data_IF_719816624888
#
_entry.id   IF_719816624888
#
_cell.length_a   1.000
_cell.length_b   1.000
_cell.length_c   1.000
_cell.angle_alpha   90.00
_cell.angle_beta   90.00
_cell.angle_gamma   90.00
#
_symmetry.space_group_name_H-M   'P 1'
#
loop_
_entity.id
_entity.type
_entity.pdbx_description
1 polymer ?
#
# COMPACT_ATOMS: atom_id res chain seq x y z
N UNK A 1 32.45 77.97 -0.23
CA UNK A 1 31.92 77.15 -1.68
C UNK A 1 32.30 76.39 -2.75
N UNK A 2 32.72 75.64 -3.07
CA UNK A 2 33.42 74.71 -4.27
C UNK A 2 32.82 74.76 -5.23
N UNK A 3 32.96 75.39 -6.62
CA UNK A 3 31.96 75.48 -7.57
C UNK A 3 31.09 74.12 -7.94
N UNK A 4 30.25 74.18 -8.07
CA UNK A 4 29.62 72.71 -8.94
C UNK A 4 30.19 72.39 -10.46
N UNK A 5 30.97 71.14 -10.14
CA UNK A 5 31.22 70.30 -11.40
C UNK A 5 29.73 69.83 -12.10
N UNK A 6 29.42 71.05 -13.38
CA UNK A 6 28.63 70.77 -13.74
C UNK A 6 29.01 68.91 -14.70
N UNK A 7 28.20 68.18 -14.53
CA UNK A 7 28.04 66.64 -14.71
C UNK A 7 28.11 66.93 -16.35
N UNK A 8 29.33 65.99 -16.97
CA UNK A 8 29.27 66.05 -18.73
C UNK A 8 28.10 65.09 -19.26
N UNK A 9 27.13 64.92 -18.78
CA UNK A 9 25.98 64.16 -19.10
C UNK A 9 24.69 64.99 -19.97
N UNK A 10 25.05 65.08 -21.07
CA UNK A 10 23.93 65.58 -22.26
C UNK A 10 24.56 66.52 -23.98
N UNK A 11 25.94 66.61 -23.94
CA UNK A 11 26.12 66.93 -25.05
C UNK A 11 26.59 65.83 -25.99
N UNK A 12 26.04 65.07 -27.21
CA UNK A 12 26.79 64.49 -28.16
C UNK A 12 27.52 65.47 -28.75
N UNK A 13 28.48 64.95 -28.99
CA UNK A 13 30.34 65.32 -29.07
C UNK A 13 29.99 65.20 -30.60
N UNK A 14 30.74 66.51 -31.47
CA UNK A 14 30.68 66.68 -32.89
C UNK A 14 31.45 65.57 -33.23
N UNK A 15 32.35 65.07 -32.80
CA UNK A 15 33.82 63.92 -32.90
C UNK A 15 32.64 62.29 -33.04
N UNK A 16 31.24 61.98 -31.83
CA UNK A 16 30.32 61.11 -31.78
C UNK A 16 29.33 61.38 -33.06
N UNK A 17 29.02 62.15 -33.63
CA UNK A 17 27.97 62.63 -34.79
C UNK A 17 28.85 62.53 -36.11
N UNK A 18 30.19 62.92 -35.70
CA UNK A 18 30.71 62.77 -37.40
C UNK A 18 31.23 61.02 -37.50
N UNK A 19 31.17 59.84 -36.64
CA UNK A 19 31.41 58.64 -36.09
C UNK A 19 30.44 58.22 -37.03
N UNK A 20 29.01 58.70 -36.72
CA UNK A 20 27.39 58.28 -37.02
C UNK A 20 27.73 58.50 -38.28
N UNK A 21 27.70 59.72 -39.07
CA UNK A 21 27.51 60.06 -39.89
C UNK A 21 28.56 58.94 -41.11
N UNK A 22 29.71 58.39 -40.74
CA UNK A 22 30.46 58.05 -41.19
C UNK A 22 30.13 56.22 -41.73
N UNK A 23 30.09 55.88 -40.51
CA UNK A 23 28.81 54.17 -39.66
C UNK A 23 27.82 54.42 -41.05
N UNK A 24 26.75 55.43 -41.17
CA UNK A 24 25.49 55.29 -41.93
C UNK A 24 25.88 55.41 -43.33
N UNK A 25 27.21 55.69 -43.75
CA UNK A 25 27.68 56.04 -45.32
C UNK A 25 28.38 54.45 -45.25
N UNK A 26 28.56 53.39 -44.74
CA UNK A 26 29.26 52.28 -44.50
C UNK A 26 29.10 51.77 -45.95
N UNK A 27 29.85 50.83 -47.21
CA UNK A 27 28.80 49.85 -47.62
C UNK A 27 28.69 48.70 -46.42
N UNK A 28 28.40 47.65 -46.98
CA UNK A 28 28.54 46.36 -46.08
C UNK A 28 29.51 45.26 -46.34
N UNK A 29 30.48 45.91 -47.40
CA UNK A 29 32.05 45.48 -47.13
C UNK A 29 32.45 45.92 -46.25
N UNK A 30 32.47 47.78 -45.71
CA UNK A 30 33.08 47.98 -45.03
C UNK A 30 32.67 47.87 -43.79
N UNK A 31 31.71 47.96 -43.71
CA UNK A 31 30.72 47.70 -42.23
C UNK A 31 31.74 45.93 -41.66
N UNK A 32 31.59 45.06 -43.00
CA UNK A 32 31.96 43.45 -42.71
C UNK A 32 33.57 43.59 -42.18
N UNK A 33 34.78 44.05 -43.28
CA UNK A 33 36.02 44.62 -42.63
C UNK A 33 35.89 45.17 -41.48
N UNK A 34 34.87 46.33 -40.73
CA UNK A 34 35.59 47.04 -39.58
C UNK A 34 35.27 46.29 -38.69
N UNK A 35 33.95 45.10 -38.78
CA UNK A 35 33.45 44.34 -37.94
C UNK A 35 34.53 43.22 -37.34
N UNK A 36 35.31 42.40 -38.24
CA UNK A 36 36.41 42.07 -38.23
C UNK A 36 37.14 42.38 -37.59
N UNK A 37 37.86 43.71 -37.87
CA UNK A 37 38.99 43.79 -37.38
C UNK A 37 38.24 44.37 -35.44
N UNK A 38 37.48 44.84 -35.64
CA UNK A 38 36.96 44.98 -33.92
C UNK A 38 37.27 43.73 -33.38
N UNK A 39 36.20 42.35 -34.08
CA UNK A 39 36.69 41.21 -33.64
C UNK A 39 37.89 40.38 -32.92
N UNK A 40 38.87 40.71 -34.17
CA UNK A 40 40.21 40.79 -34.01
C UNK A 40 41.15 40.99 -33.47
N UNK A 41 40.64 42.37 -32.64
CA UNK A 41 41.45 42.95 -31.68
C UNK A 41 40.95 42.95 -30.26
N UNK A 42 39.56 42.91 -30.77
CA UNK A 42 38.97 41.70 -28.87
C UNK A 42 39.48 40.67 -28.80
N UNK A 43 39.75 39.72 -29.60
CA UNK A 43 40.10 38.46 -29.67
C UNK A 43 41.77 38.38 -28.96
N UNK A 44 42.28 39.47 -29.59
CA UNK A 44 43.97 39.78 -28.90
C UNK A 44 43.54 40.11 -27.62
N UNK A 45 42.83 41.27 -27.43
CA UNK A 45 42.76 41.53 -25.97
C UNK A 45 42.40 40.36 -24.63
N UNK A 46 41.29 39.07 -25.57
CA UNK A 46 40.91 38.49 -24.57
C UNK A 46 42.02 37.24 -24.55
N UNK A 47 43.25 37.29 -25.32
CA UNK A 47 44.16 35.83 -25.53
C UNK A 47 44.92 36.18 -24.66
N UNK A 48 45.17 37.70 -24.14
CA UNK A 48 46.03 38.50 -23.26
C UNK A 48 45.31 38.25 -21.81
N UNK A 49 44.28 38.09 -21.54
CA UNK A 49 43.32 38.03 -20.24
C UNK A 49 44.40 37.42 -19.14
N UNK A 50 44.28 37.63 -17.93
CA UNK A 50 44.66 37.48 -16.99
C UNK A 50 43.04 36.47 -16.63
N UNK A 51 43.83 35.21 -15.80
CA UNK A 51 42.52 34.24 -14.75
C UNK A 51 41.61 35.34 -13.88
N UNK A 52 41.87 36.26 -13.41
CA UNK A 52 41.07 37.28 -12.48
C UNK A 52 40.52 38.09 -13.20
N UNK A 53 41.01 38.34 -14.62
CA UNK A 53 40.12 39.60 -15.21
C UNK A 53 39.43 39.05 -15.83
N UNK A 54 39.26 37.39 -16.49
CA UNK A 54 38.51 36.55 -17.20
C UNK A 54 37.33 36.66 -16.03
N UNK A 55 37.52 35.96 -14.70
CA UNK A 55 36.12 35.91 -14.01
C UNK A 55 35.92 37.15 -13.71
N UNK A 56 36.13 38.11 -13.21
CA UNK A 56 35.68 39.25 -13.22
C UNK A 56 34.77 39.82 -14.48
N UNK A 57 35.50 40.04 -15.67
CA UNK A 57 34.38 40.23 -16.97
C UNK A 57 33.49 38.92 -16.96
N UNK A 58 33.69 37.58 -16.65
CA UNK A 58 32.40 36.95 -16.86
C UNK A 58 31.38 36.86 -16.06
N UNK A 59 31.87 37.84 -14.45
CA UNK A 59 30.54 37.93 -13.36
C UNK A 59 29.87 38.94 -13.97
N UNK A 60 30.99 39.90 -14.34
CA UNK A 60 29.97 41.11 -14.67
C UNK A 60 28.89 40.90 -15.98
N UNK A 61 29.72 40.17 -16.96
CA UNK A 61 28.82 40.17 -18.32
C UNK A 61 27.11 39.28 -17.39
N UNK A 62 27.36 38.25 -16.54
CA UNK A 62 26.40 37.64 -16.04
C UNK A 62 25.37 38.51 -15.06
N UNK A 63 26.36 39.45 -14.26
CA UNK A 63 25.16 40.11 -13.40
C UNK A 63 24.33 41.76 -14.58
N UNK A 64 25.27 41.62 -16.04
CA UNK A 64 24.07 42.25 -16.64
C UNK A 64 23.32 41.64 -17.09
N UNK A 65 23.17 40.26 -17.87
CA UNK A 65 22.49 39.58 -18.10
C UNK A 65 21.29 38.77 -17.39
N UNK A 66 21.56 39.08 -15.96
CA UNK A 66 20.17 38.68 -14.85
C UNK A 66 19.50 39.90 -15.35
N UNK A 67 19.93 41.00 -14.98
CA UNK A 67 19.19 42.67 -14.80
C UNK A 67 18.65 42.72 -16.15
N UNK A 68 18.98 42.41 -17.37
CA UNK A 68 18.62 42.47 -18.51
C UNK A 68 17.38 41.48 -18.60
N UNK A 69 17.28 40.02 -18.20
CA UNK A 69 16.32 38.99 -18.11
C UNK A 69 15.67 39.36 -16.97
N UNK A 70 15.40 40.34 -15.97
CA UNK A 70 14.65 41.05 -14.76
C UNK A 70 13.72 41.55 -15.24
N UNK A 71 13.96 42.59 -16.50
CA UNK A 71 13.74 43.48 -16.98
C UNK A 71 12.60 43.25 -17.97
N UNK A 72 12.59 41.98 -18.89
CA UNK A 72 12.14 41.38 -19.91
C UNK A 72 10.24 41.00 -19.39
N UNK A 73 9.69 41.53 -20.23
CA UNK A 73 8.07 40.79 -20.16
C UNK A 73 8.41 39.70 -20.16
N UNK A 74 6.40 39.16 -20.13
CA UNK A 74 6.10 37.95 -20.03
C UNK A 74 6.36 36.73 -21.65
N UNK A 75 5.98 37.93 -22.41
CA UNK A 75 6.04 37.73 -23.75
C UNK A 75 7.50 37.40 -24.37
N UNK A 76 8.34 38.40 -24.07
CA UNK A 76 9.61 38.60 -24.21
C UNK A 76 10.63 37.46 -23.76
N UNK A 77 10.10 36.87 -22.69
CA UNK A 77 10.68 35.95 -21.93
C UNK A 77 10.16 34.49 -22.80
N UNK A 78 9.29 34.62 -23.07
CA UNK A 78 8.28 33.19 -23.39
C UNK A 78 9.11 33.14 -25.00
N UNK A 79 9.59 34.28 -25.63
CA UNK A 79 9.76 34.12 -27.09
C UNK A 79 10.91 34.23 -26.92
N UNK A 80 12.32 34.11 -26.18
CA UNK A 80 13.81 34.34 -25.84
C UNK A 80 13.39 32.75 -25.67
N UNK A 81 13.25 32.25 -24.75
CA UNK A 81 12.78 30.75 -24.42
C UNK A 81 12.64 30.20 -25.51
N UNK A 82 11.37 30.11 -26.18
CA UNK A 82 11.61 29.61 -27.40
C UNK A 82 12.38 29.22 -28.25
N UNK A 83 13.06 30.75 -28.67
CA UNK A 83 13.88 30.84 -30.04
C UNK A 83 15.24 30.27 -29.22
N UNK A 84 15.83 30.04 -27.92
CA UNK A 84 16.75 29.53 -26.91
C UNK A 84 16.59 28.17 -27.27
N UNK A 85 15.21 27.44 -27.74
CA UNK A 85 15.10 25.66 -27.43
C UNK A 85 15.34 24.96 -28.52
N UNK A 86 15.34 25.78 -29.92
CA UNK A 86 15.78 25.33 -31.05
C UNK A 86 16.86 24.57 -31.05
N UNK A 87 18.09 25.68 -30.80
CA UNK A 87 19.72 25.05 -31.12
C UNK A 87 19.92 24.29 -29.90
N UNK A 88 19.22 24.43 -28.95
CA UNK A 88 19.72 23.28 -27.91
C UNK A 88 19.05 21.68 -28.35
N UNK A 89 17.70 21.37 -29.08
CA UNK A 89 17.09 20.55 -29.29
C UNK A 89 18.53 20.34 -30.35
N UNK A 90 18.57 20.76 -31.01
CA UNK A 90 19.84 20.54 -32.14
C UNK A 90 20.78 19.49 -31.71
N UNK A 91 21.46 20.63 -31.02
CA UNK A 91 22.81 19.96 -30.18
C UNK A 91 22.37 18.64 -29.20
N UNK A 92 21.33 18.40 -28.65
CA UNK A 92 20.91 17.11 -27.96
C UNK A 92 20.72 16.03 -29.13
N UNK A 93 20.00 16.33 -30.19
CA UNK A 93 19.54 15.21 -31.35
C UNK A 93 21.35 14.92 -31.85
N UNK A 94 22.39 15.60 -31.87
CA UNK A 94 24.07 15.02 -32.59
C UNK A 94 24.82 14.53 -31.62
N UNK A 95 24.33 14.65 -30.24
CA UNK A 95 24.88 14.20 -29.12
C UNK A 95 25.63 12.13 -29.08
N UNK A 96 26.36 11.98 -28.72
CA UNK A 96 26.93 10.53 -28.79
C UNK A 96 26.38 9.84 -27.63
N UNK A 97 26.26 8.74 -26.95
CA UNK A 97 26.11 8.12 -26.31
C UNK A 97 26.50 8.44 -25.04
N UNK A 98 27.78 8.80 -25.10
CA UNK A 98 28.65 8.69 -23.75
C UNK A 98 28.19 10.20 -23.67
N UNK A 99 28.09 11.12 -24.26
CA UNK A 99 27.86 12.86 -24.16
C UNK A 99 26.48 12.66 -23.74
N UNK A 100 25.01 11.78 -24.22
CA UNK A 100 23.91 11.64 -23.79
C UNK A 100 24.15 11.21 -21.97
N UNK A 101 25.15 10.02 -21.69
CA UNK A 101 25.31 9.66 -20.41
C UNK A 101 25.75 10.90 -19.53
N UNK A 102 26.75 11.34 -19.65
CA UNK A 102 27.31 12.68 -18.78
C UNK A 102 26.56 13.43 -18.74
N UNK A 103 25.65 14.14 -19.64
CA UNK A 103 24.50 15.14 -19.31
C UNK A 103 23.30 14.58 -18.33
N UNK A 104 22.95 13.48 -17.98
CA UNK A 104 22.17 12.06 -17.35
C UNK A 104 22.73 12.59 -16.24
N UNK A 105 23.97 11.91 -16.08
CA UNK A 105 24.55 12.26 -14.53
C UNK A 105 24.58 13.62 -13.89
N UNK A 106 25.17 14.62 -14.89
CA UNK A 106 25.14 15.93 -15.00
C UNK A 106 23.71 16.40 -13.93
N UNK A 107 22.79 16.30 -14.59
CA UNK A 107 21.52 16.48 -14.53
C UNK A 107 21.14 15.82 -13.05
N UNK A 108 21.25 14.51 -12.46
CA UNK A 108 21.04 13.72 -11.52
C UNK A 108 21.96 14.99 -10.06
N UNK A 109 23.20 14.77 -10.46
CA UNK A 109 23.79 15.33 -9.29
C UNK A 109 23.00 16.91 -8.93
N UNK A 110 22.72 17.77 -10.12
CA UNK A 110 21.70 19.10 -9.86
C UNK A 110 20.44 18.41 -8.65
N UNK A 111 20.21 17.76 -9.47
CA UNK A 111 18.30 17.16 -9.11
C UNK A 111 18.74 16.63 -7.42
N UNK A 112 19.83 15.72 -6.88
CA UNK A 112 20.45 15.42 -5.49
C UNK A 112 20.33 16.74 -4.67
N UNK A 113 20.62 17.81 -5.48
CA UNK A 113 20.69 19.23 -4.20
C UNK A 113 19.99 19.88 -4.36
N UNK A 114 17.87 19.45 -5.08
CA UNK A 114 17.08 20.42 -5.43
C UNK A 114 16.60 19.83 -3.22
N UNK A 115 15.54 20.89 -3.20
CA UNK A 115 14.98 21.12 -2.06
C UNK A 115 13.25 20.44 -2.36
N UNK A 116 12.73 20.35 -1.48
CA UNK A 116 11.61 19.46 -1.52
C UNK A 116 10.47 20.16 -2.66
N UNK A 117 10.67 21.83 -2.03
CA UNK A 117 9.35 22.42 -3.36
C UNK A 117 10.04 22.66 -4.37
N UNK A 118 11.27 22.44 -4.70
CA UNK A 118 12.11 22.32 -6.21
C UNK A 118 11.80 21.28 -6.81
N UNK A 119 11.55 20.22 -5.90
CA UNK A 119 11.33 18.95 -6.43
C UNK A 119 10.08 18.83 -6.91
N UNK A 120 8.61 19.42 -6.00
CA UNK A 120 7.42 18.93 -6.27
C UNK A 120 7.13 19.97 -7.78
N UNK A 121 7.96 21.05 -7.77
CA UNK A 121 7.44 21.98 -8.73
C UNK A 121 8.16 21.73 -10.00
N UNK A 122 9.49 20.95 -9.99
CA UNK A 122 9.89 20.28 -11.40
C UNK A 122 8.97 18.90 -11.51
N UNK A 123 8.28 18.43 -10.49
CA UNK A 123 7.78 16.99 -10.97
C UNK A 123 6.11 17.77 -11.72
N UNK A 124 5.16 19.34 -11.25
CA UNK A 124 4.46 19.55 -11.76
C UNK A 124 4.79 20.34 -12.71
N UNK A 125 6.10 20.37 -13.24
CA UNK A 125 5.95 20.80 -14.97
C UNK A 125 6.27 19.94 -15.55
N UNK A 126 7.28 19.17 -14.81
CA UNK A 126 7.38 17.93 -16.25
C UNK A 126 5.69 16.98 -16.46
N UNK A 127 4.87 16.85 -15.54
CA UNK A 127 3.81 16.64 -15.68
C UNK A 127 3.04 17.42 -16.30
N UNK A 128 2.86 18.31 -16.44
CA UNK A 128 2.00 19.49 -17.19
C UNK A 128 3.21 19.71 -18.77
N UNK A 129 4.00 19.49 -18.91
CA UNK A 129 4.95 19.53 -20.27
C UNK A 129 4.16 18.37 -21.06
N UNK A 130 4.19 17.23 -20.39
CA UNK A 130 3.92 15.60 -20.54
C UNK A 130 2.66 15.26 -21.24
N UNK A 131 1.60 15.75 -20.75
CA UNK A 131 -0.05 16.19 -21.20
C UNK A 131 -0.10 16.87 -21.66
N UNK A 132 0.73 18.10 -21.85
CA UNK A 132 0.39 18.98 -23.12
C UNK A 132 0.90 18.23 -24.60
N UNK A 133 2.09 18.08 -24.41
CA UNK A 133 2.56 16.94 -25.46
C UNK A 133 1.78 15.87 -26.21
N UNK A 134 0.91 15.24 -25.05
CA UNK A 134 0.21 13.89 -25.09
C UNK A 134 -0.83 14.54 -26.04
N UNK A 135 -1.91 15.89 -25.38
CA UNK A 135 -2.66 16.40 -25.62
C UNK A 135 -2.74 16.48 -27.70
N UNK A 136 -1.46 16.97 -28.08
CA UNK A 136 -1.30 17.02 -29.51
C UNK A 136 -0.46 16.23 -30.04
N UNK A 137 -1.04 15.11 -29.21
CA UNK A 137 -0.42 13.40 -29.94
C UNK A 137 -1.21 13.37 -31.05
N UNK A 138 -1.00 12.81 -32.40
CA UNK A 138 -2.00 12.48 -33.34
C UNK A 138 -2.23 10.66 -33.07
N UNK A 139 -3.22 10.03 -33.37
CA UNK A 139 -3.30 8.70 -33.57
C UNK A 139 -2.62 7.45 -33.80
N UNK A 140 -1.72 7.89 -34.38
CA UNK A 140 -0.87 7.48 -34.95
C UNK A 140 0.49 7.03 -34.28
N UNK A 141 0.82 8.01 -33.20
CA UNK A 141 1.75 8.40 -32.49
C UNK A 141 1.73 7.84 -31.73
N UNK A 142 -0.30 7.60 -31.11
CA UNK A 142 -0.69 7.39 -29.58
C UNK A 142 -0.22 6.07 -29.30
N UNK A 143 -0.46 5.02 -30.78
CA UNK A 143 -0.95 4.05 -30.91
C UNK A 143 1.06 3.54 -30.71
N UNK A 144 1.86 3.87 -31.36
CA UNK A 144 3.49 3.73 -31.39
C UNK A 144 3.70 3.79 -29.95
N UNK A 145 3.70 4.94 -29.23
CA UNK A 145 3.40 4.75 -27.97
C UNK A 145 3.27 4.13 -26.90
N UNK A 146 2.13 4.00 -27.16
CA UNK A 146 1.54 2.46 -26.67
C UNK A 146 2.18 1.36 -26.90
N UNK A 147 2.26 0.83 -27.85
CA UNK A 147 2.63 -0.17 -28.68
C UNK A 147 4.16 -0.95 -27.80
N UNK A 148 5.43 0.45 -27.69
CA UNK A 148 6.66 0.76 -27.12
C UNK A 148 6.23 0.11 -25.32
N UNK A 149 5.23 0.84 -25.16
CA UNK A 149 4.79 0.62 -23.81
C UNK A 149 4.55 -0.42 -23.18
N UNK A 150 3.99 -1.18 -24.39
CA UNK A 150 3.20 -2.83 -23.81
C UNK A 150 4.62 -3.68 -24.03
N UNK A 151 5.01 -3.30 -24.71
CA UNK A 151 6.53 -4.69 -25.53
C UNK A 151 7.67 -4.03 -24.33
N UNK A 152 7.66 -2.84 -23.43
CA UNK A 152 8.87 -2.65 -22.16
C UNK A 152 7.86 -3.19 -21.17
N UNK A 153 6.96 -3.04 -21.08
CA UNK A 153 6.06 -4.21 -19.99
C UNK A 153 5.88 -5.68 -19.35
N UNK A 154 5.78 -6.09 -21.20
CA UNK A 154 6.16 -7.33 -21.39
C UNK A 154 7.55 -7.72 -21.10
N UNK A 155 8.29 -7.45 -21.67
CA UNK A 155 9.82 -7.62 -21.76
C UNK A 155 9.90 -7.57 -20.00
N UNK A 156 9.91 -6.48 -19.15
CA UNK A 156 9.87 -6.29 -17.68
C UNK A 156 9.22 -7.55 -16.80
N UNK A 157 8.22 -8.16 -17.33
CA UNK A 157 7.40 -8.74 -16.64
C UNK A 157 7.93 -10.48 -16.95
N UNK A 158 8.70 -10.62 -18.49
CA UNK A 158 9.31 -11.96 -18.64
C UNK A 158 10.18 -12.25 -17.85
N UNK A 159 10.90 -10.78 -17.30
CA UNK A 159 12.56 -10.71 -16.34
C UNK A 159 11.82 -11.27 -14.46
N UNK A 160 10.63 -10.94 -14.04
CA UNK A 160 9.59 -11.08 -12.89
C UNK A 160 10.39 -12.45 -12.41
N UNK A 161 11.08 -12.56 -11.05
CA UNK A 161 11.23 -13.95 -10.30
C UNK A 161 9.99 -14.01 -9.77
N UNK A 162 9.70 -15.21 -9.86
CA UNK A 162 8.24 -15.99 -8.51
C UNK A 162 7.74 -15.47 -7.56
N UNK A 163 8.81 -14.30 -6.83
CA UNK A 163 8.34 -14.06 -5.77
C UNK A 163 7.62 -11.97 -5.99
N UNK A 164 8.47 -11.67 -7.04
CA UNK A 164 8.10 -10.41 -7.83
C UNK A 164 6.62 -10.50 -8.37
N UNK A 165 6.38 -11.76 -9.07
CA UNK A 165 5.22 -12.25 -9.56
C UNK A 165 3.93 -11.76 -8.49
N UNK A 166 4.45 -12.67 -7.48
CA UNK A 166 3.50 -13.01 -6.12
C UNK A 166 3.02 -11.42 -5.61
N UNK A 167 3.83 -10.65 -5.06
CA UNK A 167 4.03 -9.26 -5.16
C UNK A 167 3.33 -8.24 -5.78
N UNK A 168 3.48 -8.37 -7.30
CA UNK A 168 2.21 -7.54 -8.19
C UNK A 168 1.35 -8.23 -8.26
N UNK A 169 0.55 -9.57 -8.50
CA UNK A 169 -0.25 -10.13 -7.92
C UNK A 169 -1.30 -9.48 -7.05
N UNK A 170 -0.71 -9.73 -5.51
CA UNK A 170 -1.05 -9.00 -4.31
C UNK A 170 -1.18 -7.50 -4.52
N UNK A 171 -0.37 -7.01 -4.93
CA UNK A 171 -0.92 -5.41 -5.17
C UNK A 171 -1.71 -5.21 -6.02
N UNK A 172 -1.87 -5.92 -7.34
CA UNK A 172 -3.06 -5.45 -7.87
C UNK A 172 -4.09 -5.96 -7.67
N UNK A 173 -4.72 -6.96 -6.83
CA UNK A 173 -5.39 -7.59 -5.99
C UNK A 173 -6.00 -6.45 -5.10
N UNK A 174 -5.15 -6.05 -4.36
CA UNK A 174 -5.43 -5.00 -3.00
C UNK A 174 -6.00 -3.67 -3.99
N UNK A 175 -5.07 -3.02 -4.97
CA UNK A 175 -5.77 -2.09 -5.69
C UNK A 175 -7.19 -2.09 -6.53
N UNK A 176 -7.78 -3.37 -7.15
CA UNK A 176 -8.49 -3.83 -7.93
C UNK A 176 -9.87 -3.83 -6.38
N UNK A 177 -9.29 -4.42 -5.60
CA UNK A 177 -10.57 -4.91 -4.18
C UNK A 177 -10.37 -3.44 -3.69
N UNK A 178 -10.09 -2.69 -3.27
CA UNK A 178 -9.94 -1.14 -2.85
C UNK A 178 -11.30 -0.59 -3.85
N UNK A 179 -10.24 -0.29 -5.44
CA UNK A 179 -10.83 0.29 -6.41
C UNK A 179 -12.67 -0.18 -6.56
N UNK A 180 -12.95 -1.49 -6.32
CA UNK A 180 -14.76 -2.07 -6.42
C UNK A 180 -15.04 -1.76 -5.05
N UNK A 181 -14.46 -1.21 -3.68
CA UNK A 181 -15.35 -0.65 -2.38
C UNK A 181 -15.89 0.06 -2.39
N UNK A 182 -14.92 1.17 -3.18
CA UNK A 182 -15.51 2.55 -3.79
C UNK A 182 -16.46 2.91 -5.22
N UNK A 183 -17.19 1.41 -5.51
CA UNK A 183 -17.91 1.75 -6.58
C UNK A 183 -19.37 2.33 -6.10
N UNK A 184 -19.78 3.16 -6.87
CA UNK A 184 -21.51 3.48 -6.92
C UNK A 184 -22.21 2.24 -7.26
N UNK A 185 -23.42 2.14 -6.61
CA UNK A 185 -24.35 0.86 -7.16
C UNK A 185 -24.13 0.71 -9.21
N UNK A 186 -24.62 2.13 -9.18
CA UNK A 186 -24.45 2.12 -10.52
C UNK A 186 -23.23 1.89 -11.98
N UNK A 187 -21.88 1.88 -11.23
CA UNK A 187 -20.61 1.71 -11.43
C UNK A 187 -20.96 -0.03 -11.78
N UNK A 188 -21.49 -0.81 -10.20
CA UNK A 188 -21.61 -2.16 -9.53
C UNK A 188 -21.69 -2.78 -10.83
N UNK A 189 -23.17 -2.32 -11.21
CA UNK A 189 -24.47 -2.97 -12.61
C UNK A 189 -23.94 -3.04 -13.52
N UNK A 190 -22.81 -1.72 -13.84
CA UNK A 190 -22.37 -1.34 -15.18
C UNK A 190 -21.10 -2.79 -15.49
N UNK A 191 -20.62 -2.84 -14.33
CA UNK A 191 -19.48 -3.92 -14.64
C UNK A 191 -19.63 -5.43 -14.37
N UNK A 192 -20.96 -5.91 -13.78
CA UNK A 192 -21.69 -6.93 -13.65
C UNK A 192 -22.05 -7.06 -15.10
N UNK A 193 -22.79 -5.89 -16.06
CA UNK A 193 -23.25 -6.61 -16.89
C UNK A 193 -22.26 -7.03 -17.90
N UNK A 194 -21.36 -6.44 -17.65
CA UNK A 194 -20.05 -6.15 -18.71
C UNK A 194 -19.49 -7.50 -18.36
N UNK A 195 -18.89 -7.66 -17.17
CA UNK A 195 -18.59 -9.22 -17.35
C UNK A 195 -19.47 -10.25 -17.24
N UNK A 196 -20.78 -10.29 -16.91
CA UNK A 196 -21.90 -11.36 -17.65
C UNK A 196 -21.35 -11.73 -19.15
N UNK A 197 -21.71 -10.20 -19.98
CA UNK A 197 -21.46 -10.19 -21.69
C UNK A 197 -19.84 -10.57 -22.28
N UNK A 198 -19.20 -10.49 -21.30
CA UNK A 198 -17.50 -11.08 -21.22
C UNK A 198 -17.61 -12.43 -21.39
N UNK A 199 -18.02 -13.03 -20.10
CA UNK A 199 -17.85 -14.47 -19.90
C UNK A 199 -18.98 -15.50 -21.05
N UNK A 200 -19.90 -14.26 -21.34
CA UNK A 200 -20.65 -15.48 -22.45
C UNK A 200 -20.11 -15.29 -23.95
N UNK A 201 -19.42 -14.07 -24.07
CA UNK A 201 -18.96 -14.15 -25.46
C UNK A 201 -17.45 -15.28 -25.91
N UNK A 202 -16.91 -15.11 -24.09
CA UNK A 202 -16.01 -15.84 -24.46
C UNK A 202 -16.33 -17.70 -24.26
N UNK A 203 -18.05 -18.07 -24.35
CA UNK A 203 -17.96 -18.97 -23.74
C UNK A 203 -18.94 -19.55 -25.12
N UNK A 204 -19.14 -18.57 -26.17
CA UNK A 204 -19.38 -19.14 -27.55
C UNK A 204 -18.47 -18.96 -28.28
N UNK A 205 -17.21 -18.76 -28.05
CA UNK A 205 -15.80 -18.89 -28.79
C UNK A 205 -15.07 -20.13 -28.12
N UNK A 206 -15.54 -20.45 -27.39
CA UNK A 206 -14.51 -21.89 -26.68
C UNK A 206 -14.99 -23.00 -27.74
N UNK A 207 -13.67 -23.67 -28.12
CA UNK A 207 -13.76 -24.72 -28.74
C UNK A 207 -14.76 -26.09 -28.26
N UNK A 208 -14.45 -27.45 -28.91
CA UNK A 208 -14.77 -28.36 -28.29
C UNK A 208 -14.39 -28.82 -26.61
N UNK A 209 -13.02 -28.98 -27.16
CA UNK A 209 -11.98 -29.25 -26.35
C UNK A 209 -12.37 -28.93 -24.68
N UNK A 210 -12.38 -27.05 -25.06
CA UNK A 210 -12.10 -26.05 -23.28
C UNK A 210 -13.36 -26.08 -23.23
N UNK A 211 -14.70 -26.27 -23.72
CA UNK A 211 -15.70 -26.89 -23.00
C UNK A 211 -16.16 -28.03 -22.40
N UNK A 212 -15.74 -28.75 -22.99
CA UNK A 212 -15.54 -30.31 -22.23
C UNK A 212 -14.92 -30.06 -21.14
N UNK A 213 -13.79 -29.83 -21.13
CA UNK A 213 -12.87 -29.28 -20.04
C UNK A 213 -13.23 -28.33 -18.64
N UNK A 214 -14.07 -27.47 -19.38
CA UNK A 214 -15.14 -26.79 -18.24
C UNK A 214 -16.12 -27.09 -17.50
N UNK A 215 -17.05 -28.32 -18.43
CA UNK A 215 -18.16 -28.75 -18.05
C UNK A 215 -17.62 -29.90 -17.46
N UNK A 216 -16.60 -30.76 -17.60
CA UNK A 216 -15.75 -31.77 -16.65
C UNK A 216 -15.59 -30.68 -15.08
N UNK A 217 -14.91 -29.85 -15.76
CA UNK A 217 -14.60 -28.85 -13.69
C UNK A 217 -15.95 -28.96 -12.94
N UNK A 218 -17.14 -28.10 -13.70
CA UNK A 218 -17.73 -27.95 -13.18
C UNK A 218 -18.44 -29.24 -12.57
N UNK A 219 -18.44 -30.21 -13.33
CA UNK A 219 -18.89 -31.90 -13.23
C UNK A 219 -18.03 -32.04 -11.83
N UNK A 220 -16.73 -32.30 -12.05
CA UNK A 220 -16.25 -32.62 -10.50
C UNK A 220 -16.33 -31.82 -9.20
N UNK A 221 -16.18 -31.04 -9.55
CA UNK A 221 -16.71 -29.31 -8.85
C UNK A 221 -17.76 -29.87 -7.95
N UNK A 222 -19.05 -29.96 -9.03
CA UNK A 222 -20.32 -30.60 -8.48
C UNK A 222 -20.55 -31.87 -7.27
N UNK A 223 -19.59 -32.78 -8.55
CA UNK A 223 -19.09 -34.33 -7.90
C UNK A 223 -18.55 -34.10 -6.80
N UNK A 224 -17.65 -33.41 -6.12
CA UNK A 224 -16.69 -32.95 -4.93
C UNK A 224 -17.80 -32.57 -4.08
N UNK A 225 -19.19 -31.91 -4.57
CA UNK A 225 -20.27 -31.60 -4.00
C UNK A 225 -21.07 -32.40 -3.51
N UNK A 226 -21.47 -33.43 -4.73
CA UNK A 226 -22.69 -33.97 -4.54
C UNK A 226 -22.53 -35.75 -4.54
N UNK A 227 -20.97 -36.54 -4.63
CA UNK A 227 -20.15 -37.52 -4.30
C UNK A 227 -20.29 -37.92 -2.73
N UNK A 228 -21.07 -36.43 -1.72
CA UNK A 228 -20.89 -36.92 -0.24
C UNK A 228 -22.09 -37.38 0.17
N UNK A 229 -23.16 -37.79 -0.60
CA UNK A 229 -24.57 -38.31 -0.18
C UNK A 229 -24.56 -39.48 -0.26
N UNK A 230 -24.04 -40.29 0.79
CA UNK A 230 -24.67 -41.27 1.35
C UNK A 230 -23.96 -41.38 2.83
N UNK A 231 -24.84 -41.48 4.02
CA UNK A 231 -24.33 -41.53 5.41
C UNK A 231 -23.43 -42.28 5.50
N UNK A 232 -23.36 -43.74 4.81
CA UNK A 232 -22.65 -44.92 4.60
C UNK A 232 -21.64 -44.98 4.05
N UNK A 233 -20.95 -44.13 3.71
CA UNK A 233 -19.70 -44.45 2.64
C UNK A 233 -18.46 -43.94 3.70
N UNK A 234 -17.54 -44.41 3.52
CA UNK A 234 -16.20 -44.83 4.41
C UNK A 234 -15.45 -43.13 4.45
N UNK A 235 -15.65 -42.18 3.40
CA UNK A 235 -15.85 -41.17 3.08
C UNK A 235 -15.75 -40.35 4.40
N UNK A 236 -16.91 -40.47 5.54
CA UNK A 236 -17.46 -39.96 6.09
C UNK A 236 -16.68 -40.13 7.75
N UNK A 237 -16.37 -41.34 7.72
CA UNK A 237 -15.62 -41.88 8.35
C UNK A 237 -13.95 -40.47 9.08
N UNK A 238 -14.03 -40.35 10.20
CA UNK A 238 -13.01 -39.51 10.79
C UNK A 238 -12.76 -38.04 9.90
N UNK A 239 -13.97 -37.89 9.12
CA UNK A 239 -13.71 -36.47 8.34
C UNK A 239 -14.04 -35.28 9.68
N UNK A 240 -14.69 -35.38 10.60
CA UNK A 240 -15.46 -34.45 11.59
C UNK A 240 -13.26 -34.13 12.36
N UNK A 241 -12.67 -35.12 12.29
CA UNK A 241 -11.11 -35.12 12.77
C UNK A 241 -10.38 -33.96 12.11
N UNK A 242 -10.64 -33.97 10.36
CA UNK A 242 -9.95 -33.09 9.56
C UNK A 242 -10.81 -31.91 9.17
N UNK A 243 -10.95 -30.74 10.20
CA UNK A 243 -12.28 -29.84 9.92
C UNK A 243 -11.13 -28.56 8.94
N UNK A 244 -12.17 -28.35 7.73
CA UNK A 244 -11.32 -27.56 6.93
C UNK A 244 -12.07 -25.82 6.98
N UNK A 245 -11.51 -24.74 7.76
CA UNK A 245 -12.12 -23.36 7.65
C UNK A 245 -12.64 -22.95 6.72
N UNK A 246 -12.71 -23.39 5.57
CA UNK A 246 -12.77 -22.73 3.83
C UNK A 246 -14.19 -23.27 3.67
N UNK A 247 -14.57 -24.57 3.81
CA UNK A 247 -15.91 -25.05 3.62
C UNK A 247 -17.12 -24.35 4.67
N UNK A 248 -17.88 -23.58 3.77
CA UNK A 248 -19.40 -23.85 4.60
C UNK A 248 -20.08 -24.43 4.89
N UNK A 249 -20.12 -25.60 6.36
CA UNK A 249 -20.31 -26.75 6.97
C UNK A 249 -21.59 -26.02 6.98
N UNK A 250 -22.18 -25.48 7.36
CA UNK A 250 -23.79 -25.05 8.06
C UNK A 250 -24.72 -24.75 6.79
N UNK A 251 -24.37 -24.21 5.32
CA UNK A 251 -25.07 -24.03 3.89
C UNK A 251 -25.12 -25.57 3.41
N UNK A 252 -24.25 -26.66 3.95
CA UNK A 252 -24.44 -28.27 3.67
C UNK A 252 -25.59 -28.81 4.35
N UNK A 253 -26.48 -29.49 3.46
CA UNK A 253 -27.74 -29.94 3.32
C UNK A 253 -27.46 -31.77 3.83
N UNK A 254 -26.21 -32.16 4.20
CA UNK A 254 -25.85 -33.22 4.46
C UNK A 254 -25.36 -33.25 6.05
N UNK A 255 -25.06 -32.13 6.54
CA UNK A 255 -24.59 -31.92 7.97
C UNK A 255 -25.27 -30.99 9.10
N UNK A 256 -27.01 -30.93 8.02
CA UNK A 256 -27.89 -30.76 8.97
C UNK A 256 -28.47 -31.48 9.64
N UNK A 257 -28.22 -31.50 11.15
CA UNK A 257 -28.32 -32.64 12.56
C UNK A 257 -29.74 -31.88 12.75
N UNK A 258 -30.47 -30.71 11.88
CA UNK A 258 -31.76 -30.10 12.70
C UNK A 258 -31.58 -29.66 14.04
N UNK A 259 -33.32 -29.31 14.34
CA UNK A 259 -33.06 -28.10 15.66
C UNK A 259 -33.03 -29.25 16.74
N UNK A 260 -32.35 -28.65 17.83
CA UNK A 260 -32.34 -29.85 19.00
C UNK A 260 -33.93 -29.32 20.21
N UNK A 261 -35.20 -29.73 19.49
CA UNK A 261 -36.44 -29.62 20.16
C UNK A 261 -37.29 -30.70 20.97
N UNK A 262 -36.50 -31.83 20.48
CA UNK A 262 -37.64 -33.17 21.00
C UNK A 262 -37.19 -33.33 22.67
N UNK A 263 -38.21 -33.18 23.29
CA UNK A 263 -38.15 -33.10 24.87
C UNK A 263 -38.09 -34.51 25.38
N UNK A 264 -37.01 -34.74 26.32
CA UNK A 264 -37.26 -36.37 26.81
C UNK A 264 -38.02 -36.18 27.49
N UNK A 265 -39.05 -37.74 27.87
CA UNK A 265 -40.65 -37.59 28.70
C UNK A 265 -39.88 -38.03 30.06
N UNK A 266 -38.70 -38.33 30.51
CA UNK A 266 -38.25 -39.02 31.53
C UNK A 266 -37.64 -37.76 32.25
N UNK A 267 -36.67 -37.25 31.69
CA UNK A 267 -35.61 -36.19 32.58
C UNK A 267 -35.65 -34.44 31.94
N UNK A 268 -36.77 -34.27 30.97
CA UNK A 268 -36.52 -33.15 30.14
C UNK A 268 -35.97 -32.55 29.56
N UNK A 269 -34.72 -33.49 28.98
CA UNK A 269 -33.39 -33.07 28.25
C UNK A 269 -33.82 -33.33 26.56
N UNK A 270 -33.30 -31.38 26.28
CA UNK A 270 -33.69 -31.73 24.87
C UNK A 270 -32.94 -32.53 24.09
N UNK A 271 -33.49 -33.26 22.59
CA UNK A 271 -32.22 -34.11 21.97
C UNK A 271 -33.15 -33.42 20.60
N UNK A 272 -31.61 -34.12 19.58
CA UNK A 272 -32.30 -34.06 18.25
C UNK A 272 -32.47 -35.03 17.78
N UNK A 273 -33.64 -35.33 16.55
CA UNK A 273 -34.63 -36.23 16.01
C UNK A 273 -33.75 -37.57 15.80
N UNK A 274 -32.56 -37.29 15.71
CA UNK A 274 -31.91 -38.74 14.99
C UNK A 274 -30.92 -39.45 16.15
N UNK A 275 -31.20 -38.77 17.41
CA UNK A 275 -30.34 -39.71 18.94
C UNK A 275 -31.15 -40.64 19.30
N UNK A 276 -30.69 -41.63 19.89
CA UNK A 276 -31.40 -42.92 20.11
C UNK A 276 -32.23 -42.18 21.69
N UNK A 277 -33.68 -43.33 21.60
CA UNK A 277 -33.74 -43.06 23.05
C UNK A 277 -33.48 -42.79 24.35
N UNK A 278 -32.45 -43.55 24.51
CA UNK A 278 -31.65 -43.72 25.78
C UNK A 278 -30.19 -43.35 25.87
N UNK A 279 -30.22 -41.98 24.89
CA UNK A 279 -28.81 -41.36 25.43
C UNK A 279 -28.84 -40.35 26.50
N UNK A 280 -30.23 -39.55 26.78
CA UNK A 280 -29.90 -38.90 28.06
C UNK A 280 -30.18 -39.18 29.33
N UNK A 281 -30.62 -40.14 29.64
CA UNK A 281 -31.32 -41.13 30.54
C UNK A 281 -31.70 -42.62 30.76
N UNK A 282 -30.90 -43.17 29.89
CA UNK A 282 -31.01 -44.24 29.73
C UNK A 282 -33.04 -44.81 29.67
N UNK A 283 -33.58 -44.31 29.10
CA UNK A 283 -34.88 -44.58 29.63
C UNK A 283 -35.68 -44.35 30.58
N UNK A 284 -35.30 -43.36 31.67
CA UNK A 284 -35.47 -43.45 32.69
C UNK A 284 -34.92 -43.54 33.98
N UNK A 285 -33.67 -44.56 33.72
CA UNK A 285 -32.90 -45.55 34.89
C UNK A 285 -31.75 -44.42 35.42
N UNK A 286 -31.65 -43.37 34.84
CA UNK A 286 -30.51 -42.52 35.28
C UNK A 286 -31.13 -40.51 35.73
N UNK A 287 -31.68 -41.02 37.17
CA UNK A 287 -32.32 -39.40 37.52
C UNK A 287 -31.35 -38.67 38.03
N UNK A 288 -30.90 -37.60 37.28
CA UNK A 288 -29.88 -36.18 37.46
C UNK A 288 -30.67 -35.26 38.87
N UNK A 289 -30.05 -34.74 39.81
CA UNK A 289 -30.22 -33.73 40.60
C UNK A 289 -30.82 -32.61 39.68
N UNK A 290 -31.79 -31.80 39.77
CA UNK A 290 -31.77 -30.71 39.42
C UNK A 290 -30.62 -29.89 40.17
N UNK A 291 -29.63 -29.10 38.83
CA UNK A 291 -28.43 -28.24 39.31
C UNK A 291 -29.55 -26.83 39.67
N UNK A 292 -28.26 -26.68 41.10
CA UNK A 292 -29.05 -25.48 42.18
C UNK A 292 -28.57 -24.50 41.17
N UNK A 293 -29.34 -23.29 41.50
CA UNK A 293 -29.31 -21.85 41.11
C UNK A 293 -27.96 -20.91 41.61
N UNK A 294 -27.11 -20.82 40.51
CA UNK A 294 -26.20 -19.94 41.19
C UNK A 294 -26.23 -18.71 42.26
N UNK A 295 -25.54 -18.60 43.73
CA UNK A 295 -25.80 -17.72 43.99
C UNK A 295 -25.92 -16.39 43.29
N UNK A 296 -26.42 -15.34 44.16
CA UNK A 296 -26.05 -13.78 43.14
C UNK A 296 -24.69 -13.72 44.58
N UNK A 297 -23.93 -12.53 43.54
CA UNK A 297 -23.96 -12.15 41.77
C UNK A 297 -23.68 -12.80 41.18
N UNK A 298 -23.54 -14.25 40.90
CA UNK A 298 -22.67 -14.72 39.96
C UNK A 298 -24.23 -15.60 39.00
N UNK A 299 -25.51 -15.47 39.36
CA UNK A 299 -26.35 -15.79 38.74
C UNK A 299 -26.43 -14.47 37.60
N UNK A 300 -26.58 -13.59 37.90
CA UNK A 300 -26.80 -12.29 36.96
C UNK A 300 -25.39 -12.09 35.67
N UNK A 301 -24.36 -12.53 36.37
CA UNK A 301 -23.17 -12.34 35.50
C UNK A 301 -23.30 -13.52 34.43
N UNK A 302 -23.97 -14.85 34.88
CA UNK A 302 -23.86 -15.78 34.13
C UNK A 302 -24.88 -15.67 33.01
N UNK A 303 -26.18 -15.33 33.11
CA UNK A 303 -27.48 -15.13 32.40
C UNK A 303 -27.08 -13.66 31.25
N UNK A 304 -26.23 -13.07 31.59
CA UNK A 304 -25.61 -12.23 30.60
C UNK A 304 -26.32 -10.56 30.32
N UNK A 305 -26.87 -10.38 31.76
CA UNK A 305 -26.91 -8.93 31.98
C UNK A 305 -25.62 -8.38 31.83
N UNK A 306 -24.29 -8.34 32.04
CA UNK A 306 -23.12 -7.67 31.49
C UNK A 306 -22.41 -8.52 30.69
N UNK A 307 -23.12 -7.78 29.65
CA UNK A 307 -22.22 -8.74 28.23
C UNK A 307 -20.46 -9.14 28.02
N UNK A 308 -20.13 -7.91 28.83
CA UNK A 308 -18.39 -7.94 29.39
C UNK A 308 -17.92 -9.25 29.93
N UNK A 309 -18.42 -9.49 30.92
CA UNK A 309 -18.24 -10.89 32.04
C UNK A 309 -18.08 -12.00 31.01
N UNK A 310 -19.25 -12.14 30.07
CA UNK A 310 -19.26 -13.57 28.73
C UNK A 310 -18.09 -13.44 28.17
N UNK A 311 -18.08 -11.92 27.80
CA UNK A 311 -16.57 -11.88 26.60
C UNK A 311 -15.01 -11.80 27.03
N UNK A 312 -15.28 -12.30 28.59
CA UNK A 312 -14.49 -11.91 28.87
C UNK A 312 -13.73 -13.24 29.99
N UNK A 313 -14.70 -14.10 30.24
CA UNK A 313 -15.26 -15.12 31.12
C UNK A 313 -14.11 -15.76 31.35
N UNK A 314 -12.82 -16.40 30.47
CA UNK A 314 -11.88 -17.07 30.30
C UNK A 314 -10.37 -16.47 30.74
N UNK A 315 -10.65 -14.73 30.97
CA UNK A 315 -9.49 -14.21 31.57
C UNK A 315 -9.95 -14.29 32.68
N UNK A 316 -10.82 -13.86 33.16
CA UNK A 316 -11.87 -14.37 34.85
C UNK A 316 -10.97 -15.47 34.92
N UNK A 317 -11.47 -16.42 34.65
CA UNK A 317 -11.19 -18.30 35.21
C UNK A 317 -9.70 -18.28 35.23
N UNK A 318 -8.76 -17.93 34.54
CA UNK A 318 -7.71 -17.93 33.88
C UNK A 318 -7.01 -17.08 35.41
N UNK A 319 -7.64 -16.16 36.01
CA UNK A 319 -6.91 -15.41 36.99
C UNK A 319 -7.17 -16.34 38.30
N UNK A 320 -8.35 -16.67 38.48
CA UNK A 320 -8.46 -18.02 40.00
C UNK A 320 -7.63 -19.09 39.26
N UNK A 321 -6.81 -19.53 38.01
CA UNK A 321 -6.34 -20.78 38.15
C UNK A 321 -5.34 -21.08 39.37
N UNK A 322 -5.32 -22.19 39.95
CA UNK A 322 -4.08 -22.64 40.55
C UNK A 322 -2.76 -23.14 40.29
N UNK A 323 -3.27 -23.77 39.03
CA UNK A 323 -1.66 -24.35 38.19
C UNK A 323 -1.93 -24.08 36.97
N UNK A 324 -0.02 -23.78 36.20
CA UNK A 324 0.05 -23.51 34.77
C UNK A 324 0.12 -24.58 33.84
N UNK A 325 -0.24 -24.23 32.60
CA UNK A 325 0.19 -25.78 31.55
C UNK A 325 1.38 -25.41 30.99
N UNK A 326 2.51 -26.92 31.08
CA UNK A 326 2.88 -26.97 30.01
C UNK A 326 2.85 -27.62 29.11
N UNK A 327 3.02 -27.00 28.12
CA UNK A 327 2.75 -27.28 26.48
C UNK A 327 3.81 -26.71 25.87
N UNK A 328 4.01 -28.13 24.79
CA UNK A 328 4.73 -27.73 23.30
C UNK A 328 3.19 -26.99 22.31
N UNK A 329 3.10 -26.08 22.36
CA UNK A 329 2.22 -25.07 21.84
C UNK A 329 2.75 -25.16 20.35
N UNK A 330 1.76 -25.46 19.24
CA UNK A 330 2.16 -25.82 17.53
C UNK A 330 1.60 -24.46 17.28
N UNK A 331 2.23 -23.08 16.71
CA UNK A 331 1.81 -22.00 16.30
C UNK A 331 2.64 -22.05 14.76
N UNK A 332 1.32 -22.67 13.71
CA UNK A 332 1.54 -22.29 12.39
C UNK A 332 1.35 -21.36 11.56
N UNK A 333 1.54 -20.18 12.46
CA UNK A 333 1.74 -18.60 11.83
C UNK A 333 0.21 -18.33 10.94
N UNK A 334 -0.19 -17.13 10.83
CA UNK A 334 -1.68 -16.50 10.18
C UNK A 334 -2.52 -16.81 11.16
N UNK A 335 -4.07 -16.88 10.80
CA UNK A 335 -4.80 -16.84 11.95
C UNK A 335 -5.66 -18.11 12.13
N UNK A 336 -4.93 -18.93 13.70
CA UNK A 336 -5.47 -19.76 14.35
C UNK A 336 -6.44 -19.33 15.27
N UNK A 337 -7.91 -19.90 15.38
CA UNK A 337 -8.65 -20.00 16.35
C UNK A 337 -8.39 -20.93 16.93
N UNK A 338 -7.78 -21.79 17.06
CA UNK A 338 -7.90 -23.06 18.21
C UNK A 338 -6.80 -23.08 19.15
N UNK A 339 -6.37 -23.33 19.79
CA UNK A 339 -4.77 -23.72 20.58
C UNK A 339 -4.69 -25.04 20.39
N UNK A 340 -3.41 -25.17 19.51
CA UNK A 340 -2.86 -27.10 19.52
C UNK A 340 -1.81 -26.94 19.95
N UNK A 341 -1.83 -28.10 20.99
CA UNK A 341 -0.68 -28.62 21.96
C UNK A 341 -0.13 -29.74 21.22
N UNK A 342 1.01 -30.15 20.68
CA UNK A 342 2.05 -31.10 20.41
C UNK A 342 2.06 -32.22 21.45
N UNK A 343 1.94 -33.56 21.61
CA UNK A 343 2.71 -34.35 22.87
C UNK A 343 1.72 -34.37 24.31
N UNK A 344 2.87 -34.20 25.48
CA UNK A 344 2.13 -34.80 26.91
C UNK A 344 1.76 -33.07 27.35
N UNK A 345 0.48 -32.80 27.86
CA UNK A 345 0.07 -32.00 28.45
C UNK A 345 0.29 -32.08 30.21
N UNK A 346 1.04 -31.06 30.34
CA UNK A 346 1.71 -31.59 31.94
C UNK A 346 1.04 -30.12 32.99
N UNK A 347 0.57 -30.53 33.88
CA UNK A 347 0.11 -29.36 34.85
C UNK A 347 1.01 -29.03 35.43
N UNK A 348 1.73 -27.96 35.34
CA UNK A 348 3.04 -27.38 36.13
C UNK A 348 2.47 -26.39 37.32
N UNK A 349 2.81 -27.06 38.81
CA UNK A 349 2.43 -26.34 39.87
C UNK A 349 3.52 -26.05 40.05
N UNK A 350 3.79 -24.54 40.24
CA UNK A 350 4.69 -23.53 40.55
C UNK A 350 5.00 -24.11 42.20
N UNK A 351 6.14 -23.52 42.66
CA UNK A 351 6.74 -23.54 43.98
C UNK A 351 5.78 -22.90 45.27
N UNK A 352 5.33 -23.27 45.97
CA UNK A 352 4.50 -23.06 47.17
C UNK A 352 4.66 -21.26 47.48
N UNK A 353 5.82 -21.05 47.33
CA UNK A 353 5.98 -19.81 48.00
C UNK A 353 6.84 -18.67 47.04
N UNK A 354 6.48 -17.75 46.58
CA UNK A 354 7.66 -16.97 45.60
C UNK A 354 8.82 -16.36 46.16
N UNK A 355 9.47 -16.20 44.95
CA UNK A 355 10.67 -16.31 45.18
C UNK A 355 11.42 -14.73 45.73
N UNK A 356 11.84 -14.27 46.53
CA UNK A 356 11.66 -12.43 46.99
C UNK A 356 11.96 -11.79 45.94
N UNK A 357 12.13 -11.52 44.74
CA UNK A 357 11.99 -10.60 43.80
C UNK A 357 11.02 -10.58 42.85
N UNK A 358 10.23 -11.62 42.84
CA UNK A 358 8.52 -11.82 42.20
C UNK A 358 7.47 -11.84 42.41
N UNK A 359 6.68 -11.30 42.12
CA UNK A 359 5.51 -11.09 42.44
C UNK A 359 4.58 -12.47 42.45
N UNK A 360 3.80 -12.88 43.64
CA UNK A 360 3.04 -14.37 44.04
C UNK A 360 2.14 -14.78 42.88
N UNK A 361 2.23 -15.57 41.86
CA UNK A 361 1.36 -16.44 40.54
C UNK A 361 0.88 -17.33 40.78
N UNK A 362 -0.36 -17.54 40.38
CA UNK A 362 -1.25 -18.55 40.59
C UNK A 362 -1.42 -19.18 41.97
N UNK A 363 -1.17 -20.47 42.36
CA UNK A 363 -1.11 -20.76 43.38
C UNK A 363 -0.79 -20.44 44.55
N UNK A 364 0.25 -19.04 44.30
CA UNK A 364 1.08 -18.71 45.78
C UNK A 364 -0.04 -17.51 46.29
N UNK A 365 -0.81 -17.24 45.21
CA UNK A 365 -1.85 -15.61 45.72
C UNK A 365 -2.39 -16.40 46.85
N UNK A 366 -2.72 -17.11 46.41
CA UNK A 366 -4.30 -17.97 47.82
C UNK A 366 -3.09 -17.92 49.27
N UNK A 367 -1.72 -18.26 49.21
CA UNK A 367 -0.82 -18.51 50.43
C UNK A 367 -0.16 -17.52 51.13
N UNK A 368 0.39 -16.48 50.07
CA UNK A 368 1.47 -15.16 50.52
C UNK A 368 0.64 -14.24 50.31
N UNK A 369 -0.74 -13.70 49.88
CA UNK A 369 -1.22 -12.63 50.00
C UNK A 369 -2.32 -12.73 50.61
N UNK A 370 -2.38 -11.46 51.56
CA UNK A 370 -3.60 -11.34 52.19
C UNK A 370 -4.86 -11.28 51.91
N UNK A 371 -6.18 -11.01 52.13
CA UNK A 371 -7.37 -11.32 51.39
C UNK A 371 -7.23 -9.95 50.20
N UNK A 372 -7.04 -8.78 50.71
CA UNK A 372 -6.87 -7.83 49.86
C UNK A 372 -5.75 -7.71 48.58
N UNK A 373 -4.57 -7.69 49.23
CA UNK A 373 -3.25 -7.95 48.31
C UNK A 373 -3.79 -9.06 46.86
N UNK A 374 -4.61 -10.44 47.78
CA UNK A 374 -5.23 -11.16 46.75
C UNK A 374 -5.64 -11.04 45.56
N UNK A 375 -6.71 -10.05 46.10
CA UNK A 375 -7.78 -9.63 44.99
C UNK A 375 -6.65 -8.50 43.88
N UNK A 376 -6.07 -7.50 44.38
CA UNK A 376 -5.50 -6.69 43.77
C UNK A 376 -4.25 -7.43 42.83
N UNK A 377 -3.35 -8.54 42.96
CA UNK A 377 -2.81 -9.62 42.58
C UNK A 377 -3.57 -9.83 41.47
N UNK A 378 -5.14 -10.18 41.31
CA UNK A 378 -5.78 -11.34 40.78
C UNK A 378 -6.45 -10.48 39.53
N UNK A 379 -6.64 -9.03 39.73
CA UNK A 379 -6.95 -7.86 39.50
C UNK A 379 -5.49 -7.48 38.24
N UNK A 380 -4.28 -7.21 38.71
CA UNK A 380 -3.00 -7.28 38.20
C UNK A 380 -3.27 -7.89 37.03
N UNK A 381 -3.56 -9.35 36.95
CA UNK A 381 -3.35 -10.05 35.91
C UNK A 381 -4.30 -9.57 34.87
N UNK A 382 -5.32 -9.01 35.39
CA UNK A 382 -6.79 -8.67 34.19
C UNK A 382 -5.42 -7.65 32.82
N UNK A 383 -5.32 -7.98 31.72
CA UNK A 383 -5.14 -6.52 30.87
C UNK A 383 -6.23 -5.49 31.13
N UNK A 384 -5.57 -4.26 30.96
CA UNK A 384 -5.58 -3.00 30.98
C UNK A 384 -7.21 -2.23 30.08
N UNK A 385 -7.16 -3.26 29.14
CA UNK A 385 -8.01 -2.50 28.16
C UNK A 385 -9.49 -2.85 28.95
N UNK A 386 -9.66 -3.15 29.44
CA UNK A 386 -10.80 -3.95 30.94
C UNK A 386 -11.28 -2.22 31.86
N UNK A 387 -12.08 -1.66 31.13
CA UNK A 387 -12.66 -0.45 31.87
C UNK A 387 -13.23 -1.08 32.94
N UNK A 388 -13.13 -1.17 34.22
CA UNK A 388 -13.87 -1.57 35.26
C UNK A 388 -14.70 -0.26 35.59
N UNK A 389 -16.01 0.11 35.38
CA UNK A 389 -16.51 1.39 35.52
C UNK A 389 -16.58 1.21 36.68
N UNK A 390 -16.87 3.01 37.44
CA UNK A 390 -16.28 3.14 38.38
C UNK A 390 -17.53 2.16 39.33
N UNK A 391 -16.85 2.09 40.65
CA UNK A 391 -17.27 0.98 42.28
C UNK A 391 -18.95 2.07 42.15
#
# INVERSE_FOLDING_TARGET
>A
MPPKRRKLLGRRTAAASADRAARASETPEQTSLRLSQMDSSSAARLSMESAAARTERLASAASTMSSRRARLSVEERSLQNSQGAVPVARLRASQSPTQKTLRRLRDACFRSLESPEQTTSRRHRNTRATAASRALEQPQETAHRRFRNALSTASARALESPAQTTVRRIINARSTASARALESPAQTTVRRVRNTRSTASTRVAENSEVRRQRLENISSFRASLNGVTSPSTSFWSNVAYNYDCTVKYSARRDVQIGAMDKVCTFCNAKKWAGEQPGLCCSGGKIKLPSLDEPPQPLRDLLLGTTSHFLEAIRKYNCCFQMTSFGVKAISEGGWMPTFKVQGQVYHLMGSLLADQEEPPQFLQIYFLADYNEQVDAHLGILPSDISIGPR
#
